data_IF_131776639633
#
_entry.id   IF_131776639633
#
_cell.length_a   1.000
_cell.length_b   1.000
_cell.length_c   1.000
_cell.angle_alpha   90.00
_cell.angle_beta   90.00
_cell.angle_gamma   90.00
#
_symmetry.space_group_name_H-M   'P 1'
#
loop_
_entity.id
_entity.type
_entity.pdbx_description
1 polymer ?
#
# COMPACT_ATOMS: atom_id res chain seq x y z
N UNK A 1 12.83 5.16 -4.31
CA UNK A 1 12.26 4.82 -4.20
C UNK A 1 10.66 4.47 -3.93
N UNK A 2 9.87 5.25 -3.17
CA UNK A 2 8.51 5.31 -2.81
C UNK A 2 7.49 5.42 -4.05
N UNK A 3 7.35 6.76 -4.93
CA UNK A 3 6.60 6.36 -6.11
C UNK A 3 6.73 5.32 -6.82
N UNK A 4 8.16 4.98 -7.34
CA UNK A 4 7.90 3.32 -8.00
C UNK A 4 7.59 2.56 -7.29
N UNK A 5 7.28 1.95 -6.20
CA UNK A 5 6.76 0.98 -5.29
C UNK A 5 4.87 1.54 -5.45
N UNK A 6 4.41 2.66 -5.24
CA UNK A 6 3.71 3.03 -5.58
C UNK A 6 2.88 2.31 -6.65
N UNK A 7 3.44 2.95 -7.39
CA UNK A 7 2.91 2.93 -8.81
C UNK A 7 3.04 1.19 -9.34
N UNK A 8 4.15 0.07 -9.15
CA UNK A 8 4.13 -1.10 -9.21
C UNK A 8 3.23 -1.71 -8.65
N UNK A 9 2.21 -1.19 -7.20
CA UNK A 9 1.96 -2.00 -6.23
C UNK A 9 0.50 -1.84 -6.52
N UNK A 10 0.36 -0.74 -6.85
CA UNK A 10 -1.28 0.00 -7.14
C UNK A 10 -1.26 -0.30 -8.38
N UNK A 11 -0.50 -0.43 -9.30
CA UNK A 11 -1.27 -0.52 -11.00
C UNK A 11 -1.83 -2.43 -10.64
N UNK A 12 -0.92 -3.70 -9.85
CA UNK A 12 -1.75 -4.55 -9.94
C UNK A 12 -3.10 -4.55 -9.47
N UNK A 13 -3.34 -3.97 -7.55
CA UNK A 13 -4.32 -3.82 -7.31
C UNK A 13 -5.04 -3.31 -7.91
N UNK A 14 -5.12 -2.11 -8.36
CA UNK A 14 -6.60 -1.28 -9.37
C UNK A 14 -6.47 -1.82 -10.65
N UNK A 15 -5.82 -3.18 -10.93
CA UNK A 15 -6.14 -3.80 -12.11
C UNK A 15 -7.61 -4.68 -11.75
N UNK A 16 -7.16 -5.39 -11.00
CA UNK A 16 -7.87 -6.25 -10.26
C UNK A 16 -9.33 -6.13 -9.53
N UNK A 17 -9.30 -4.79 -9.35
CA UNK A 17 -10.68 -3.80 -8.47
C UNK A 17 -11.23 -3.88 -10.03
N UNK A 18 -10.76 -3.11 -11.15
CA UNK A 18 -11.34 -2.29 -12.20
C UNK A 18 -11.67 -3.89 -12.78
N UNK A 19 -11.27 -4.99 -13.16
CA UNK A 19 -12.15 -6.32 -13.50
C UNK A 19 -13.31 -6.14 -12.77
N UNK A 20 -13.17 -6.34 -11.10
CA UNK A 20 -14.26 -6.42 -10.73
C UNK A 20 -15.40 -5.87 -10.77
N UNK A 21 -14.93 -4.16 -10.70
CA UNK A 21 -16.00 -3.01 -11.01
C UNK A 21 -16.46 -3.42 -12.61
N UNK A 22 -16.26 -3.58 -13.51
CA UNK A 22 -16.54 -3.95 -14.67
C UNK A 22 -17.30 -4.48 -14.97
N UNK A 23 -17.28 -6.37 -14.71
CA UNK A 23 -17.99 -7.22 -14.05
C UNK A 23 -19.12 -6.89 -14.00
N UNK A 24 -19.34 -6.42 -12.56
CA UNK A 24 -20.11 -6.25 -11.64
C UNK A 24 -21.35 -5.01 -12.13
N UNK A 25 -20.51 -4.36 -12.76
CA UNK A 25 -21.40 -3.22 -14.02
C UNK A 25 -22.12 -3.77 -14.90
N UNK A 26 -21.97 -4.83 -15.60
CA UNK A 26 -22.76 -5.70 -16.74
C UNK A 26 -23.84 -5.52 -15.89
N UNK A 27 -24.99 -5.29 -16.93
CA UNK A 27 -26.41 -4.88 -17.25
C UNK A 27 -27.45 -6.19 -16.91
N UNK A 28 -27.36 -7.28 -17.37
CA UNK A 28 -27.44 -8.56 -17.20
C UNK A 28 -26.42 -9.73 -16.28
N UNK A 29 -26.13 -9.50 -15.58
CA UNK A 29 -24.85 -10.25 -14.67
C UNK A 29 -25.99 -11.08 -13.77
N UNK A 30 -25.57 -12.61 -13.84
CA UNK A 30 -26.55 -13.15 -12.13
C UNK A 30 -25.43 -12.99 -11.23
N UNK A 31 -25.99 -13.21 -10.42
CA UNK A 31 -25.84 -12.79 -9.04
C UNK A 31 -24.54 -14.35 -8.68
N UNK A 32 -24.47 -15.50 -9.69
CA UNK A 32 -23.31 -16.43 -9.05
C UNK A 32 -22.02 -15.77 -10.15
N UNK A 33 -22.48 -15.20 -11.11
CA UNK A 33 -21.31 -14.75 -12.11
C UNK A 33 -20.63 -13.32 -11.06
N UNK A 34 -21.42 -12.37 -10.45
CA UNK A 34 -21.08 -11.83 -9.79
C UNK A 34 -20.45 -12.28 -8.57
N UNK A 35 -20.77 -12.90 -7.84
CA UNK A 35 -20.27 -13.51 -6.52
C UNK A 35 -19.11 -14.45 -6.62
N UNK A 36 -18.85 -14.87 -8.01
CA UNK A 36 -17.83 -15.13 -8.42
C UNK A 36 -16.47 -14.48 -8.34
N UNK A 37 -16.63 -13.10 -9.23
CA UNK A 37 -16.21 -12.06 -9.78
C UNK A 37 -15.66 -11.44 -8.26
N UNK A 38 -16.06 -10.95 -7.40
CA UNK A 38 -16.01 -10.81 -5.71
C UNK A 38 -15.17 -12.05 -5.03
N UNK A 39 -15.33 -13.07 -5.49
CA UNK A 39 -14.43 -14.19 -4.46
C UNK A 39 -13.02 -14.57 -5.28
N UNK A 40 -13.17 -14.26 -6.34
CA UNK A 40 -11.52 -14.39 -7.01
C UNK A 40 -11.17 -13.04 -6.78
N UNK A 41 -11.50 -11.46 -7.15
CA UNK A 41 -10.67 -10.37 -6.66
C UNK A 41 -10.19 -10.83 -4.85
N UNK A 42 -11.16 -10.75 -4.49
CA UNK A 42 -10.48 -11.15 -3.02
C UNK A 42 -9.66 -12.12 -2.64
N UNK A 43 -9.50 -13.27 -3.24
CA UNK A 43 -8.67 -14.41 -3.42
C UNK A 43 -6.82 -13.77 -3.61
N UNK A 44 -7.49 -12.34 -4.57
CA UNK A 44 -6.19 -11.88 -5.62
C UNK A 44 -5.23 -10.73 -4.25
N UNK A 45 -6.69 -10.03 -3.86
CA UNK A 45 -6.37 -8.81 -2.92
C UNK A 45 -5.12 -9.78 -1.68
N UNK A 46 -5.51 -10.96 -1.17
CA UNK A 46 -4.57 -11.50 -0.42
C UNK A 46 -3.68 -11.79 -1.37
N UNK A 47 -3.37 -12.91 -2.26
CA UNK A 47 -1.96 -12.86 -2.39
C UNK A 47 -1.53 -11.15 -2.65
N UNK A 48 -1.80 -10.63 -3.24
CA UNK A 48 -1.02 -9.11 -3.41
C UNK A 48 -0.62 -8.88 -1.94
N UNK A 49 -1.08 -8.88 -1.09
CA UNK A 49 -0.83 -8.83 0.42
C UNK A 49 0.67 -9.84 1.00
N UNK A 50 -0.05 -10.98 0.33
CA UNK A 50 0.82 -11.95 0.80
C UNK A 50 2.18 -11.91 0.07
N UNK A 51 1.95 -11.43 -0.87
CA UNK A 51 3.16 -11.58 -1.85
C UNK A 51 4.04 -9.73 -1.89
N UNK A 52 3.36 -8.69 -0.76
CA UNK A 52 4.09 -7.79 -0.76
C UNK A 52 5.60 -7.30 -0.80
N UNK A 53 6.42 -7.72 -0.22
CA UNK A 53 7.73 -8.21 -0.10
C UNK A 53 8.24 -8.06 -2.05
N UNK A 54 8.01 -8.87 -2.62
CA UNK A 54 7.51 -9.16 -4.03
C UNK A 54 7.73 -8.15 -4.57
N UNK A 55 6.88 -7.53 -4.60
CA UNK A 55 6.42 -5.98 -5.23
C UNK A 55 7.53 -5.01 -4.98
N UNK A 56 8.15 -4.91 -2.99
CA UNK A 56 9.42 -4.40 -3.45
C UNK A 56 10.01 -4.38 -4.12
N UNK A 57 10.97 -5.56 -4.12
CA UNK A 57 12.33 -6.11 -4.91
C UNK A 57 11.64 -5.82 -6.18
N UNK A 58 11.00 -5.33 -7.31
CA UNK A 58 10.39 -5.39 -8.62
C UNK A 58 10.80 -3.88 -8.37
N UNK A 59 9.63 -3.13 -7.81
CA UNK A 59 9.92 -1.76 -7.90
C UNK A 59 11.39 -1.65 -7.29
N UNK A 60 12.78 -1.75 -6.85
CA UNK A 60 13.79 -1.59 -6.35
C UNK A 60 14.80 -1.96 -7.78
N UNK A 61 14.21 -3.17 -8.43
CA UNK A 61 14.83 -3.31 -9.52
C UNK A 61 14.51 -2.56 -10.78
N UNK A 62 13.28 -1.83 -11.03
CA UNK A 62 12.66 -0.88 -11.43
C UNK A 62 13.64 0.39 -11.46
N UNK A 63 13.63 0.69 -9.79
CA UNK A 63 14.12 1.93 -9.45
C UNK A 63 15.87 2.33 -10.05
N UNK A 64 16.24 0.93 -10.02
CA UNK A 64 17.79 0.94 -10.24
C UNK A 64 18.10 1.01 -11.78
N UNK A 65 17.32 0.50 -12.41
CA UNK A 65 16.95 0.30 -14.12
C UNK A 65 16.68 1.83 -14.58
N UNK A 66 15.89 2.80 -14.01
CA UNK A 66 15.66 4.25 -14.15
C UNK A 66 16.66 4.81 -13.74
N UNK A 67 18.07 4.58 -12.83
CA UNK A 67 18.74 5.79 -11.92
C UNK A 67 18.24 6.00 -10.98
N UNK A 68 16.93 5.78 -10.29
CA UNK A 68 16.70 6.14 -9.49
C UNK A 68 17.15 5.32 -7.91
N UNK A 69 16.87 5.90 -6.76
CA UNK A 69 17.03 5.60 -5.69
C UNK A 69 16.30 4.55 -4.90
N UNK A 70 16.94 3.04 -5.35
CA UNK A 70 16.08 2.00 -4.86
C UNK A 70 16.01 1.86 -3.28
N UNK A 71 16.48 2.73 -2.18
CA UNK A 71 16.02 2.36 -1.25
C UNK A 71 14.57 3.19 -0.91
N UNK A 72 13.33 2.51 0.34
CA UNK A 72 12.94 3.23 1.08
C UNK A 72 13.52 4.33 2.11
N UNK A 73 12.88 5.39 2.63
CA UNK A 73 13.62 6.19 3.92
C UNK A 73 13.16 5.14 4.69
N UNK A 74 14.42 4.66 5.52
CA UNK A 74 13.85 3.65 7.00
C UNK A 74 13.74 4.40 7.74
N UNK A 75 13.28 5.83 7.91
CA UNK A 75 12.69 6.46 8.54
C UNK A 75 11.33 7.14 8.11
N UNK A 76 10.21 7.22 8.98
CA UNK A 76 8.58 7.49 8.53
C UNK A 76 9.55 9.03 8.67
N UNK A 77 8.95 9.86 7.06
CA UNK A 77 9.40 11.38 7.65
C UNK A 77 8.36 11.64 8.84
N UNK A 78 8.82 12.51 10.17
CA UNK A 78 8.07 12.78 10.93
C UNK A 78 7.25 14.17 10.21
N UNK A 79 6.30 14.09 9.53
CA UNK A 79 5.09 15.34 9.63
C UNK A 79 5.03 15.80 11.15
N UNK A 80 5.63 16.72 11.60
CA UNK A 80 5.88 17.65 12.41
C UNK A 80 4.28 18.69 12.44
N UNK A 81 3.25 18.01 12.96
CA UNK A 81 2.04 19.52 13.37
C UNK A 81 2.45 20.50 14.09
N UNK A 82 3.16 21.43 13.70
CA UNK A 82 3.20 23.27 14.10
C UNK A 82 2.93 23.06 15.18
N UNK A 83 1.87 23.00 15.05
CA UNK A 83 0.32 23.56 16.26
C UNK A 83 0.36 22.59 17.00
N UNK A 84 1.07 21.56 17.47
CA UNK A 84 0.94 20.56 18.76
C UNK A 84 1.97 20.21 19.40
N UNK A 85 2.74 20.43 18.58
CA UNK A 85 5.01 20.26 19.18
C UNK A 85 5.19 21.48 20.38
N UNK A 86 4.58 22.39 20.41
CA UNK A 86 4.93 23.70 21.03
C UNK A 86 4.85 23.32 22.01
N UNK A 87 3.32 22.77 22.44
CA UNK A 87 2.71 22.33 23.87
C UNK A 87 3.42 20.94 24.34
N UNK A 88 4.46 19.86 23.45
CA UNK A 88 4.61 18.47 24.09
C UNK A 88 6.41 19.07 24.45
N UNK A 89 6.80 20.19 24.31
CA UNK A 89 8.07 20.20 24.28
C UNK A 89 9.22 20.56 25.69
N UNK A 90 7.85 20.02 26.96
CA UNK A 90 8.12 19.94 28.16
C UNK A 90 8.09 18.96 28.63
N UNK A 91 8.08 17.88 27.94
CA UNK A 91 7.93 16.37 28.04
C UNK A 91 8.55 15.77 27.68
N UNK A 92 9.95 15.38 28.12
CA UNK A 92 10.79 14.23 27.87
C UNK A 92 10.51 13.28 28.67
N UNK A 93 9.66 12.30 28.05
CA UNK A 93 9.78 10.61 29.00
C UNK A 93 10.94 10.24 29.05
N UNK A 94 12.02 9.90 29.93
CA UNK A 94 13.26 9.89 30.08
C UNK A 94 13.04 7.98 30.30
N UNK A 95 11.59 7.32 30.25
CA UNK A 95 12.21 6.03 30.13
C UNK A 95 11.03 5.19 29.25
N UNK A 96 11.58 4.33 29.11
CA UNK A 96 10.54 3.48 28.11
C UNK A 96 9.60 2.69 28.65
N UNK A 97 9.71 2.43 29.95
CA UNK A 97 8.62 1.88 30.90
C UNK A 97 7.41 2.39 31.35
N UNK A 98 7.60 4.19 31.20
CA UNK A 98 6.50 5.04 31.10
C UNK A 98 5.27 4.99 30.24
N UNK A 99 5.45 3.70 29.52
CA UNK A 99 4.68 3.66 28.05
C UNK A 99 3.86 2.18 28.27
N UNK A 100 4.45 1.34 29.11
CA UNK A 100 3.37 0.05 29.13
C UNK A 100 2.65 0.15 30.49
#
# INVERSE_FOLDING_TARGET
MPNVFRFEFMHHVLNDINYASKTLQICDINLDEASRALAETNAKMQIHRNYFESYKCKASETARKYGIDPNFEENRQRKVKKYFDELASNYQFHNREEIF
#
